data_IF_908563339824
#
_entry.id   IF_908563339824
#
_cell.length_a   1.000
_cell.length_b   1.000
_cell.length_c   1.000
_cell.angle_alpha   90.00
_cell.angle_beta   90.00
_cell.angle_gamma   90.00
#
_symmetry.space_group_name_H-M   'P 1'
#
loop_
_entity.id
_entity.type
_entity.pdbx_description
1 polymer ?
#
# COMPACT_ATOMS: atom_id res chain seq x y z
N UNK A 1 3.13 -60.53 -19.54
CA UNK A 1 2.39 -61.27 -18.69
C UNK A 1 2.01 -60.60 -17.62
N UNK A 2 0.98 -61.34 -17.41
CA UNK A 2 -0.37 -60.78 -15.78
C UNK A 2 0.04 -59.89 -15.01
N UNK A 3 -1.24 -59.35 -15.22
CA UNK A 3 -2.41 -59.49 -14.55
C UNK A 3 -1.51 -59.07 -12.72
N UNK A 4 -1.86 -58.04 -11.94
CA UNK A 4 -3.28 -58.42 -11.17
C UNK A 4 -4.32 -57.23 -10.62
N UNK A 5 -5.37 -57.09 -11.38
CA UNK A 5 -6.17 -55.92 -10.59
C UNK A 5 -6.40 -55.95 -8.94
N UNK A 6 -6.59 -54.60 -8.38
CA UNK A 6 -6.89 -54.35 -6.93
C UNK A 6 -8.30 -53.86 -7.48
N UNK A 7 -9.58 -54.63 -6.57
CA UNK A 7 -10.55 -53.89 -6.55
C UNK A 7 -10.94 -53.68 -5.04
N UNK A 8 -11.72 -52.97 -5.07
CA UNK A 8 -12.81 -52.45 -4.22
C UNK A 8 -12.11 -51.89 -2.71
N UNK A 9 -12.22 -50.55 -1.27
CA UNK A 9 -13.18 -50.61 -1.25
C UNK A 9 -13.98 -49.21 -0.82
N UNK A 10 -15.10 -48.90 -1.24
CA UNK A 10 -15.52 -48.04 -1.25
C UNK A 10 -16.07 -48.09 0.34
N UNK A 11 -15.60 -46.88 1.06
CA UNK A 11 -15.83 -46.50 2.12
C UNK A 11 -16.41 -45.21 2.50
N UNK A 12 -17.67 -45.27 2.58
CA UNK A 12 -19.08 -44.98 2.47
C UNK A 12 -18.22 -43.95 3.98
N UNK A 13 -17.91 -42.88 4.22
CA UNK A 13 -18.01 -42.28 5.24
C UNK A 13 -19.02 -41.06 4.73
N UNK A 14 -20.34 -41.12 5.44
CA UNK A 14 -20.95 -40.01 5.44
C UNK A 14 -20.90 -38.73 6.35
N UNK A 15 -19.58 -37.64 5.86
CA UNK A 15 -19.46 -36.95 6.57
C UNK A 15 -20.44 -35.41 6.29
N UNK A 16 -21.00 -35.65 7.62
CA UNK A 16 -22.20 -34.62 7.89
C UNK A 16 -21.67 -33.08 7.47
N UNK A 17 -22.36 -32.70 6.59
CA UNK A 17 -22.35 -31.19 5.98
C UNK A 17 -22.36 -30.29 7.61
N UNK A 18 -21.59 -29.62 8.38
CA UNK A 18 -21.62 -28.88 9.17
C UNK A 18 -22.16 -27.70 8.33
N UNK A 19 -23.43 -27.06 7.95
CA UNK A 19 -23.29 -25.83 7.92
C UNK A 19 -22.83 -24.83 8.89
N UNK A 20 -21.34 -24.63 8.92
CA UNK A 20 -21.28 -23.37 9.32
C UNK A 20 -21.73 -22.28 9.07
N UNK A 21 -22.88 -21.51 9.51
CA UNK A 21 -23.12 -20.19 9.71
C UNK A 21 -22.48 -19.32 9.64
N UNK A 22 -22.06 -19.00 8.83
CA UNK A 22 -20.78 -17.98 8.68
C UNK A 22 -21.25 -16.73 9.41
N UNK A 23 -20.86 -16.72 10.48
CA UNK A 23 -21.33 -15.37 10.93
C UNK A 23 -20.23 -13.79 9.97
N UNK A 24 -20.77 -13.67 9.39
CA UNK A 24 -20.37 -12.68 8.43
C UNK A 24 -20.98 -11.40 8.65
N UNK A 25 -19.11 -10.71 9.34
CA UNK A 25 -19.18 -9.25 9.62
C UNK A 25 -17.42 -9.15 9.24
N UNK A 26 -17.37 -9.21 8.21
CA UNK A 26 -16.45 -8.76 7.25
C UNK A 26 -16.65 -7.44 7.08
N UNK A 27 -16.15 -6.59 7.27
CA UNK A 27 -16.16 -4.73 6.49
C UNK A 27 -15.24 -5.00 5.31
N UNK A 28 -16.47 -5.49 4.01
CA UNK A 28 -16.19 -5.76 2.79
C UNK A 28 -15.56 -4.00 2.34
N UNK A 29 -14.35 -3.83 2.79
CA UNK A 29 -13.67 -3.03 2.00
C UNK A 29 -13.66 -2.80 0.17
N UNK A 30 -14.47 -2.18 -0.40
CA UNK A 30 -14.52 -2.55 -1.54
C UNK A 30 -13.07 -2.03 -2.61
N UNK A 31 -13.00 -3.13 -3.41
CA UNK A 31 -12.02 -3.28 -4.68
C UNK A 31 -11.58 -1.66 -4.65
N UNK A 32 -12.39 -1.09 -4.62
CA UNK A 32 -12.14 0.82 -5.57
C UNK A 32 -11.27 1.53 -4.04
N UNK A 33 -11.48 0.88 -2.52
CA UNK A 33 -11.19 1.63 -1.66
C UNK A 33 -9.36 1.19 -1.62
N UNK A 34 -9.48 -0.34 -1.88
CA UNK A 34 -7.95 -1.14 -1.68
C UNK A 34 -7.07 -0.60 -2.97
N UNK A 35 -7.72 -0.02 -3.83
CA UNK A 35 -7.00 0.51 -5.06
C UNK A 35 -6.50 1.97 -4.93
N UNK A 36 -7.44 2.59 -4.39
CA UNK A 36 -7.14 4.43 -3.83
C UNK A 36 -5.83 4.27 -3.16
N UNK A 37 -6.33 3.03 -1.66
CA UNK A 37 -4.99 3.40 -1.03
C UNK A 37 -3.49 2.77 -1.26
N UNK A 38 -3.43 1.65 -2.25
CA UNK A 38 -2.61 1.46 -2.69
C UNK A 38 -2.11 2.10 -3.77
N UNK A 39 -2.50 2.91 -4.27
CA UNK A 39 -2.03 4.14 -5.22
C UNK A 39 -1.96 5.18 -4.23
N UNK A 40 -2.10 5.66 -3.54
CA UNK A 40 -1.78 6.94 -2.34
C UNK A 40 -0.59 6.25 -1.80
N UNK A 41 -0.32 5.07 -1.45
CA UNK A 41 0.90 4.67 -0.75
C UNK A 41 1.63 5.25 -2.32
N UNK A 42 1.73 4.43 -2.59
CA UNK A 42 2.71 4.15 -4.46
C UNK A 42 3.48 6.00 -4.31
N UNK A 43 2.23 6.11 -4.85
CA UNK A 43 2.51 8.35 -4.85
C UNK A 43 3.48 8.62 -3.32
N UNK A 44 3.30 8.26 -2.02
CA UNK A 44 3.98 8.69 -0.92
C UNK A 44 5.54 7.96 -1.18
N UNK A 45 5.92 6.81 -1.66
CA UNK A 45 6.78 5.95 -1.92
C UNK A 45 7.46 6.92 -3.20
N UNK A 46 7.01 7.39 -4.31
CA UNK A 46 7.29 7.87 -5.29
C UNK A 46 8.06 9.41 -4.14
N UNK A 47 6.90 10.31 -3.66
CA UNK A 47 7.75 11.84 -3.15
C UNK A 47 9.07 11.12 -2.35
N UNK A 48 9.11 10.19 -1.60
CA UNK A 48 10.56 9.56 -0.69
C UNK A 48 11.39 9.81 -1.55
N UNK A 49 11.52 8.81 -2.48
CA UNK A 49 12.24 8.64 -3.69
C UNK A 49 13.06 9.88 -4.09
N UNK A 50 12.07 10.96 -4.45
CA UNK A 50 12.33 11.87 -4.84
C UNK A 50 12.98 12.91 -3.50
N UNK A 51 12.33 13.16 -2.57
CA UNK A 51 13.26 13.57 -1.29
C UNK A 51 14.94 13.12 -1.22
N UNK A 52 15.30 11.19 -1.39
CA UNK A 52 16.59 11.01 -1.00
C UNK A 52 17.53 11.76 -2.56
N UNK A 53 16.43 11.84 -3.75
CA UNK A 53 17.27 12.30 -5.08
C UNK A 53 17.86 13.55 -4.67
N UNK A 54 16.83 14.58 -4.39
CA UNK A 54 16.79 15.88 -3.75
C UNK A 54 17.80 16.47 -2.89
N UNK A 55 18.02 15.51 -1.88
CA UNK A 55 19.20 15.47 -0.92
C UNK A 55 20.67 15.10 -1.49
N UNK A 56 20.32 14.29 -2.11
CA UNK A 56 22.24 13.75 -2.90
C UNK A 56 22.13 14.78 -4.02
N UNK A 57 21.83 15.10 -4.33
CA UNK A 57 21.59 16.70 -5.70
C UNK A 57 22.07 18.03 -4.95
N UNK A 58 21.40 18.35 -3.97
CA UNK A 58 21.43 19.72 -3.39
C UNK A 58 22.52 19.51 -1.78
N UNK A 59 22.64 18.44 -0.98
CA UNK A 59 22.99 18.34 0.25
C UNK A 59 22.00 18.52 1.37
N UNK A 60 20.49 18.95 0.79
CA UNK A 60 19.48 18.96 2.62
C UNK A 60 18.22 18.79 1.66
N UNK A 61 17.28 18.26 2.34
CA UNK A 61 15.57 18.32 1.91
C UNK A 61 15.39 19.11 1.34
N UNK A 62 14.25 18.62 0.26
CA UNK A 62 13.54 20.09 -0.33
C UNK A 62 12.25 20.42 0.77
N UNK A 63 12.43 22.06 1.04
CA UNK A 63 11.57 22.41 2.25
C UNK A 63 10.33 22.34 1.68
N UNK A 64 9.52 21.85 0.57
CA UNK A 64 8.30 21.87 0.27
C UNK A 64 7.62 21.13 -0.91
N UNK A 65 6.64 20.84 -0.72
CA UNK A 65 6.30 20.03 -2.62
C UNK A 65 5.94 20.55 -3.46
N UNK A 66 6.12 21.71 -3.70
CA UNK A 66 6.57 22.98 -4.82
C UNK A 66 7.67 22.37 -5.44
N UNK A 67 8.86 22.91 -4.60
CA UNK A 67 10.51 22.31 -4.98
C UNK A 67 10.85 21.29 -5.31
N UNK A 68 9.71 20.32 -4.90
CA UNK A 68 10.26 18.64 -4.96
C UNK A 68 9.65 18.36 -6.28
N UNK A 69 8.01 18.77 -6.45
CA UNK A 69 7.32 19.00 -7.62
C UNK A 69 8.56 19.67 -9.06
N UNK A 70 9.11 20.81 -9.09
CA UNK A 70 10.04 21.17 -9.71
C UNK A 70 11.17 20.60 -10.33
N UNK A 71 11.94 20.25 -9.48
CA UNK A 71 13.08 18.84 -9.39
C UNK A 71 12.51 17.38 -10.02
N UNK A 72 11.48 17.01 -9.83
CA UNK A 72 11.23 15.52 -10.15
C UNK A 72 10.37 16.08 -11.61
N UNK A 73 10.42 17.65 -12.05
CA UNK A 73 9.63 18.15 -13.64
C UNK A 73 8.49 17.50 -13.92
N UNK A 74 7.86 17.68 -12.71
CA UNK A 74 6.33 17.25 -12.63
C UNK A 74 5.42 18.07 -13.64
N UNK A 75 4.88 17.64 -14.64
CA UNK A 75 3.36 18.70 -14.91
C UNK A 75 2.63 19.09 -14.05
N UNK A 76 2.14 17.82 -12.87
CA UNK A 76 1.36 18.22 -12.38
C UNK A 76 1.51 16.85 -10.87
N UNK A 77 1.24 18.21 -9.69
CA UNK A 77 1.69 17.46 -8.80
C UNK A 77 0.71 15.88 -8.07
N UNK A 78 1.53 15.03 -7.21
CA UNK A 78 0.71 13.80 -6.66
C UNK A 78 -0.20 14.22 -6.07
N UNK A 79 -1.11 13.79 -5.76
CA UNK A 79 -2.40 13.47 -5.17
C UNK A 79 -2.94 12.21 -4.38
N UNK A 80 -3.48 12.67 -3.43
CA UNK A 80 -3.94 11.49 -2.85
C UNK A 80 -5.20 11.21 -3.59
N UNK A 81 -5.69 9.91 -3.78
CA UNK A 81 -6.76 9.36 -4.69
C UNK A 81 -8.44 9.53 -3.86
N UNK A 82 -8.14 9.50 -3.05
CA UNK A 82 -9.42 9.41 -1.91
C UNK A 82 -9.99 11.27 -1.35
N UNK A 83 -8.87 11.63 -1.28
CA UNK A 83 -8.92 13.30 -1.35
C UNK A 83 -9.19 13.89 -2.09
N UNK A 84 -8.30 13.74 -3.18
CA UNK A 84 -8.20 14.30 -4.20
C UNK A 84 -7.04 15.77 -3.84
N UNK A 85 -6.20 15.86 -2.71
CA UNK A 85 -5.60 16.88 -2.24
C UNK A 85 -4.23 16.35 -2.57
N UNK A 86 -3.43 17.21 -2.28
CA UNK A 86 -1.74 17.21 -2.30
C UNK A 86 -1.37 16.92 -0.92
N UNK A 87 -0.11 15.79 -1.31
CA UNK A 87 0.42 15.60 0.65
C UNK A 87 0.89 16.29 1.25
N UNK A 88 1.32 16.38 2.34
CA UNK A 88 1.97 17.25 3.46
C UNK A 88 2.85 16.61 3.35
N UNK A 89 3.80 18.06 3.56
CA UNK A 89 5.96 17.62 3.85
C UNK A 89 5.92 18.59 5.11
N UNK A 90 6.32 17.87 5.90
CA UNK A 90 6.77 18.86 7.21
C UNK A 90 8.89 18.54 7.21
N UNK A 91 9.52 19.33 6.76
CA UNK A 91 11.15 18.96 7.69
C UNK A 91 11.06 18.73 9.36
N UNK A 92 12.01 18.21 9.37
CA UNK A 92 12.68 17.42 11.21
C UNK A 92 14.07 18.16 10.99
N UNK A 93 14.22 18.61 12.39
CA UNK A 93 15.93 18.58 12.17
C UNK A 93 16.75 17.91 11.34
N UNK A 94 16.59 16.08 11.33
CA UNK A 94 17.14 15.29 10.55
C UNK A 94 16.40 14.52 9.93
N UNK A 95 15.84 15.07 8.94
CA UNK A 95 14.69 14.67 8.11
C UNK A 95 13.81 15.12 7.60
N UNK A 96 12.35 14.52 7.32
CA UNK A 96 10.85 14.49 6.67
C UNK A 96 10.26 13.93 7.10
N UNK A 97 9.42 14.32 6.62
CA UNK A 97 7.75 13.36 7.42
C UNK A 97 6.49 13.70 5.86
N UNK A 98 6.72 12.54 4.89
CA UNK A 98 5.26 13.01 4.03
C UNK A 98 4.49 12.12 4.45
N UNK A 99 3.13 12.81 4.85
CA UNK A 99 1.80 12.36 5.36
C UNK A 99 0.66 12.75 4.20
N UNK A 100 -0.51 11.38 4.06
CA UNK A 100 -1.56 11.74 3.83
C UNK A 100 -2.64 12.11 4.34
N UNK A 101 -3.05 13.16 3.79
CA UNK A 101 -4.66 14.42 4.16
C UNK A 101 -5.77 13.17 4.80
N UNK A 102 -5.70 12.10 3.86
CA UNK A 102 -6.52 10.90 4.23
C UNK A 102 -6.51 9.86 5.03
N UNK A 103 -5.37 10.13 5.91
CA UNK A 103 -4.82 8.94 7.36
C UNK A 103 -4.56 8.37 6.47
N UNK A 104 -4.07 8.20 5.47
CA UNK A 104 -3.50 6.38 4.78
C UNK A 104 -2.40 5.72 4.93
N UNK A 105 -1.10 6.94 6.28
CA UNK A 105 -0.30 6.32 6.76
C UNK A 105 0.65 7.66 6.37
N UNK A 106 2.16 7.61 6.54
CA UNK A 106 3.21 8.32 6.19
C UNK A 106 4.56 8.00 6.12
N UNK A 107 5.25 8.45 5.77
CA UNK A 107 6.85 8.48 5.44
C UNK A 107 7.83 9.33 6.50
N UNK A 108 8.28 8.73 7.60
CA UNK A 108 9.43 9.43 8.36
C UNK A 108 11.13 9.39 8.24
N UNK A 109 11.34 9.81 7.17
CA UNK A 109 12.63 9.89 6.43
C UNK A 109 12.87 8.14 5.56
N UNK A 110 11.90 7.28 5.27
CA UNK A 110 12.22 5.95 4.61
C UNK A 110 11.57 5.06 5.23
N UNK A 111 11.08 5.82 6.87
CA UNK A 111 10.03 4.71 7.26
C UNK A 111 9.13 5.24 7.15
N UNK A 112 8.25 3.84 6.61
CA UNK A 112 6.97 4.00 6.17
C UNK A 112 5.92 3.67 8.05
N UNK A 113 4.42 4.22 8.15
CA UNK A 113 3.65 4.25 9.07
C UNK A 113 3.07 2.90 9.30
N UNK A 114 2.65 2.27 7.93
CA UNK A 114 1.52 1.52 7.65
C UNK A 114 2.24 0.23 7.24
N UNK A 115 1.57 -1.03 7.66
CA UNK A 115 1.99 -2.62 7.85
C UNK A 115 1.15 -2.83 6.66
N UNK A 116 1.74 -4.00 6.25
CA UNK A 116 0.82 -4.80 5.06
C UNK A 116 0.25 -4.32 3.26
N UNK A 117 0.26 -4.86 2.65
CA UNK A 117 0.43 -3.95 1.27
C UNK A 117 0.92 -4.52 -0.12
N UNK A 118 1.41 -6.24 0.16
CA UNK A 118 1.37 -6.51 -1.62
C UNK A 118 0.30 -6.77 -2.00
#
# INVERSE_FOLDING_TARGET
MNRISMVCRIAACTLAIIIFSGCGGGDSESISDISKRRQCRANMNTLCTDQASYCDANGEWSPDMEQLNQFARRTRPLICPESGEEYILELSDCGYVISCPAEHGSIETGRISWTGGN
#
